data_IF_644852537067
#
_entry.id   IF_644852537067
#
_cell.length_a   1.000
_cell.length_b   1.000
_cell.length_c   1.000
_cell.angle_alpha   90.00
_cell.angle_beta   90.00
_cell.angle_gamma   90.00
#
_symmetry.space_group_name_H-M   'P 1'
#
loop_
_entity.id
_entity.type
_entity.pdbx_description
1 polymer ?
#
# COMPACT_ATOMS: atom_id res chain seq x y z
N UNK A 1 -9.67 -19.76 -9.64
CA UNK A 1 -9.97 -18.87 -10.12
C UNK A 1 -10.28 -17.39 -9.66
N UNK A 2 -9.14 -16.42 -8.99
CA UNK A 2 -9.38 -15.32 -8.38
C UNK A 2 -8.54 -14.21 -9.37
N UNK A 3 -7.79 -14.71 -9.97
CA UNK A 3 -6.93 -13.24 -10.94
C UNK A 3 -7.85 -12.78 -11.68
N UNK A 4 -9.03 -13.32 -12.52
CA UNK A 4 -9.91 -13.27 -13.75
C UNK A 4 -11.02 -11.95 -13.07
N UNK A 5 -11.06 -12.12 -11.70
CA UNK A 5 -12.32 -10.71 -11.74
C UNK A 5 -11.68 -9.86 -11.32
N UNK A 6 -10.59 -9.21 -10.70
CA UNK A 6 -9.84 -8.01 -10.54
C UNK A 6 -9.68 -6.80 -12.14
N UNK A 7 -10.00 -7.59 -13.22
CA UNK A 7 -9.27 -6.90 -14.21
C UNK A 7 -10.33 -7.58 -15.66
N UNK A 8 -11.40 -7.32 -15.13
CA UNK A 8 -12.81 -7.48 -16.40
C UNK A 8 -12.95 -5.99 -16.68
N UNK A 9 -13.12 -5.28 -16.16
CA UNK A 9 -14.32 -4.04 -16.28
C UNK A 9 -13.20 -2.49 -16.25
N UNK A 10 -12.30 -2.18 -17.17
CA UNK A 10 -11.87 -0.89 -17.54
C UNK A 10 -10.70 -0.72 -18.45
N UNK A 11 -11.09 -0.14 -19.24
CA UNK A 11 -11.12 0.28 -20.71
C UNK A 11 -9.50 -0.52 -21.41
N UNK A 12 -9.43 -0.61 -22.51
CA UNK A 12 -8.61 -1.44 -23.14
C UNK A 12 -7.47 -0.79 -24.26
N UNK A 13 -7.00 0.40 -23.13
CA UNK A 13 -6.24 1.37 -23.78
C UNK A 13 -4.76 1.15 -22.63
N UNK A 14 -4.91 1.19 -21.63
CA UNK A 14 -3.86 1.27 -20.71
C UNK A 14 -3.50 0.36 -19.65
N UNK A 15 -4.21 -0.62 -19.94
CA UNK A 15 -3.43 -1.82 -18.72
C UNK A 15 -2.61 -2.92 -19.82
N UNK A 16 -0.92 -2.69 -19.43
CA UNK A 16 -0.05 -4.18 -19.65
C UNK A 16 -1.00 -5.44 -19.61
N UNK A 17 -0.97 -6.15 -20.54
CA UNK A 17 -1.76 -7.55 -20.61
C UNK A 17 -0.91 -8.74 -20.20
N UNK A 18 0.57 -8.42 -20.09
CA UNK A 18 1.64 -9.61 -19.45
C UNK A 18 1.38 -9.74 -17.91
N UNK A 19 1.30 -9.17 -17.23
CA UNK A 19 0.71 -9.48 -16.05
C UNK A 19 -0.50 -10.71 -15.94
N UNK A 20 -1.74 -10.37 -16.78
CA UNK A 20 -2.82 -11.60 -16.77
C UNK A 20 -1.98 -12.76 -17.59
N UNK A 21 -1.13 -12.58 -18.43
CA UNK A 21 -0.76 -14.10 -18.95
C UNK A 21 0.44 -14.43 -18.12
N UNK A 22 0.96 -13.91 -17.43
CA UNK A 22 2.21 -14.75 -16.32
C UNK A 22 1.10 -15.58 -14.86
N UNK A 23 -0.10 -14.48 -14.76
CA UNK A 23 -0.20 -15.53 -13.58
C UNK A 23 -1.54 -16.46 -14.08
N UNK A 24 -1.92 -16.31 -15.78
CA UNK A 24 -2.19 -18.21 -16.18
C UNK A 24 -1.58 -19.31 -16.11
N UNK A 25 0.00 -19.29 -16.40
CA UNK A 25 0.57 -20.02 -15.74
C UNK A 25 0.83 -20.46 -14.54
N UNK A 26 0.76 -21.45 -13.70
CA UNK A 26 0.44 -22.46 -12.66
C UNK A 26 2.13 -21.87 -12.13
N UNK A 27 3.33 -22.35 -12.96
CA UNK A 27 4.52 -22.30 -12.08
C UNK A 27 4.94 -21.14 -11.84
N UNK A 28 4.35 -19.95 -12.75
CA UNK A 28 4.55 -18.10 -12.25
C UNK A 28 3.96 -17.88 -11.07
N UNK A 29 2.71 -18.48 -10.87
CA UNK A 29 1.56 -18.38 -10.09
C UNK A 29 2.03 -18.75 -8.50
N UNK A 30 3.14 -20.22 -8.79
CA UNK A 30 3.33 -20.25 -7.72
C UNK A 30 4.70 -19.76 -7.28
N UNK A 31 5.81 -19.51 -8.05
CA UNK A 31 6.58 -18.94 -7.69
C UNK A 31 6.56 -17.58 -7.17
N UNK A 32 5.26 -16.86 -7.39
CA UNK A 32 5.12 -15.87 -7.29
C UNK A 32 5.18 -15.36 -5.71
N UNK A 33 3.43 -16.78 -4.99
CA UNK A 33 3.08 -16.65 -3.78
C UNK A 33 4.61 -17.01 -3.10
N UNK A 34 4.89 -17.86 -3.52
CA UNK A 34 6.42 -18.33 -3.13
C UNK A 34 7.56 -17.32 -2.27
N UNK A 35 7.59 -16.06 -3.16
CA UNK A 35 8.28 -15.05 -3.28
C UNK A 35 7.62 -13.96 -2.06
N UNK A 36 6.37 -13.94 -2.27
CA UNK A 36 5.81 -13.42 -1.56
C UNK A 36 5.71 -13.83 0.07
N UNK A 37 6.18 -14.93 0.46
CA UNK A 37 5.43 -15.51 1.67
C UNK A 37 6.90 -15.51 2.01
N UNK A 38 8.22 -15.52 1.26
CA UNK A 38 9.82 -15.44 1.58
C UNK A 38 9.58 -13.71 2.20
N UNK A 39 9.06 -12.91 1.30
CA UNK A 39 9.14 -11.39 1.77
C UNK A 39 8.60 -11.19 3.19
N UNK A 40 7.51 -12.01 3.26
CA UNK A 40 6.63 -11.68 5.07
C UNK A 40 7.44 -12.14 5.98
N UNK A 41 8.27 -13.00 6.04
CA UNK A 41 9.09 -13.19 6.72
C UNK A 41 10.85 -12.67 7.05
N UNK A 42 10.82 -11.56 6.43
CA UNK A 42 11.62 -10.53 5.83
C UNK A 42 11.45 -9.23 6.06
N UNK A 43 12.00 -8.98 5.04
CA UNK A 43 11.76 -7.18 4.92
C UNK A 43 10.70 -6.58 4.97
N UNK A 44 9.24 -7.78 4.54
CA UNK A 44 7.97 -7.00 4.36
C UNK A 44 6.83 -7.40 5.86
N UNK A 45 8.01 -7.96 6.68
CA UNK A 45 7.21 -8.40 7.89
C UNK A 45 6.89 -7.14 8.41
N UNK A 46 5.43 -7.82 9.72
CA UNK A 46 4.81 -6.28 9.37
C UNK A 46 5.54 -5.50 10.79
N UNK A 47 6.33 -6.47 11.54
CA UNK A 47 7.62 -5.24 12.51
C UNK A 47 8.93 -4.95 11.94
N UNK A 48 8.76 -5.34 10.44
CA UNK A 48 9.71 -4.80 9.70
C UNK A 48 9.26 -2.86 8.59
N UNK A 49 7.76 -3.77 8.42
CA UNK A 49 6.95 -2.75 8.03
C UNK A 49 7.27 -1.21 9.11
N UNK A 50 6.74 -1.66 10.19
CA UNK A 50 6.92 -0.84 11.49
C UNK A 50 8.43 -0.10 11.55
N UNK A 51 9.27 -0.76 11.80
CA UNK A 51 10.26 -0.62 11.95
C UNK A 51 11.00 0.64 10.73
N UNK A 52 10.49 0.45 9.49
CA UNK A 52 10.73 1.20 8.17
C UNK A 52 10.14 2.76 8.70
N UNK A 53 8.84 2.69 8.49
CA UNK A 53 7.58 3.99 8.56
C UNK A 53 8.44 4.94 9.64
N UNK A 54 8.58 4.23 10.89
CA UNK A 54 9.31 4.77 12.32
C UNK A 54 10.64 5.34 11.67
N UNK A 55 11.43 4.48 11.48
CA UNK A 55 13.17 5.36 10.71
C UNK A 55 12.84 6.68 9.59
N UNK A 56 11.25 6.54 8.59
CA UNK A 56 11.20 7.63 8.15
C UNK A 56 10.67 8.58 8.81
N UNK A 57 9.81 8.29 9.49
CA UNK A 57 8.99 9.33 10.77
C UNK A 57 9.78 10.29 11.52
N UNK A 58 10.93 9.37 11.84
CA UNK A 58 11.76 10.49 13.07
C UNK A 58 12.18 11.45 12.77
N UNK A 59 12.65 11.94 11.23
CA UNK A 59 13.42 13.11 10.95
C UNK A 59 12.03 14.10 10.50
N UNK A 60 10.58 13.82 10.67
CA UNK A 60 9.53 14.45 9.86
C UNK A 60 9.06 15.31 10.55
N UNK A 61 8.94 15.16 12.11
CA UNK A 61 7.99 16.18 13.29
C UNK A 61 7.79 17.25 13.08
N UNK A 62 9.32 18.22 13.28
CA UNK A 62 9.77 19.20 12.87
C UNK A 62 9.45 20.13 11.49
N UNK A 63 9.69 19.07 10.53
CA UNK A 63 9.45 19.34 8.84
C UNK A 63 7.81 19.33 8.76
N UNK A 64 7.01 18.20 9.19
CA UNK A 64 5.64 18.30 9.24
C UNK A 64 5.16 19.40 9.91
N UNK A 65 5.12 19.76 11.43
CA UNK A 65 5.00 21.19 12.08
C UNK A 65 5.34 22.32 11.08
N UNK A 66 6.16 22.75 10.32
CA UNK A 66 6.43 23.82 9.10
C UNK A 66 5.21 23.77 8.30
N UNK A 67 5.44 22.15 7.39
CA UNK A 67 4.34 22.07 6.80
C UNK A 67 3.03 22.56 6.47
N UNK A 68 2.24 21.69 8.23
CA UNK A 68 1.11 22.56 8.06
C UNK A 68 0.58 23.84 8.55
N UNK A 69 1.58 24.38 9.29
CA UNK A 69 1.70 26.03 9.47
C UNK A 69 1.41 26.81 8.14
N UNK A 70 2.34 25.98 7.39
CA UNK A 70 2.39 27.22 6.13
C UNK A 70 1.49 26.58 4.96
N UNK A 71 0.38 25.27 4.52
CA UNK A 71 0.04 25.07 4.10
C UNK A 71 -1.32 24.30 5.01
N UNK A 72 -2.52 25.13 5.89
CA UNK A 72 -3.06 24.13 6.53
C UNK A 72 -4.36 23.52 5.73
N UNK A 73 -4.03 22.18 5.11
CA UNK A 73 -4.37 21.44 4.49
C UNK A 73 -5.39 19.98 5.52
N UNK A 74 -4.98 20.02 6.54
CA UNK A 74 -5.55 19.07 7.61
C UNK A 74 -7.13 19.55 7.94
N UNK A 75 -8.16 18.99 7.67
CA UNK A 75 -9.17 18.55 7.73
C UNK A 75 -9.90 18.87 6.57
N UNK A 76 -9.24 18.70 5.32
CA UNK A 76 -9.49 18.38 4.29
C UNK A 76 -9.90 17.50 3.40
N UNK A 77 -11.18 16.86 2.84
CA UNK A 77 -10.85 16.09 1.99
C UNK A 77 -10.90 15.71 0.84
N UNK A 78 -10.15 17.29 0.40
CA UNK A 78 -9.23 17.39 -0.71
C UNK A 78 -7.89 18.30 -1.02
N UNK A 79 -7.04 18.02 -0.88
CA UNK A 79 -5.96 18.64 -1.58
C UNK A 79 -4.88 18.68 -2.58
N UNK A 80 -5.26 19.64 -3.39
CA UNK A 80 -4.44 20.13 -4.93
C UNK A 80 -5.22 19.21 -6.18
N UNK A 81 -6.50 19.06 -5.67
CA UNK A 81 -7.25 18.31 -6.62
C UNK A 81 -7.62 16.77 -6.18
N UNK A 82 -6.73 16.41 -5.97
CA UNK A 82 -6.45 14.97 -5.14
C UNK A 82 -7.38 14.09 -4.48
N UNK A 83 -7.94 13.59 -3.77
CA UNK A 83 -9.16 13.13 -2.60
C UNK A 83 -8.00 12.62 -1.50
N UNK A 84 -8.18 13.48 -0.91
CA UNK A 84 -7.28 12.99 1.12
C UNK A 84 -8.52 12.07 2.57
N UNK A 85 -7.71 11.22 2.89
CA UNK A 85 -8.32 10.87 4.12
C UNK A 85 -8.09 11.90 4.85
N UNK A 86 -9.57 12.65 5.54
CA UNK A 86 -9.57 13.60 6.44
C UNK A 86 -9.08 13.72 7.86
N UNK A 87 -8.22 14.23 8.21
CA UNK A 87 -7.34 14.25 9.32
C UNK A 87 -7.10 15.28 10.37
N UNK A 88 -7.03 15.43 11.36
CA UNK A 88 -6.73 16.69 11.97
C UNK A 88 -5.44 17.08 12.24
N UNK A 89 -4.93 16.05 12.00
CA UNK A 89 -3.22 15.86 12.83
C UNK A 89 -2.40 15.43 11.90
N UNK A 90 -1.05 15.18 11.51
CA UNK A 90 -0.05 14.66 11.02
C UNK A 90 0.01 13.15 11.10
N UNK A 91 -0.23 13.45 12.79
CA UNK A 91 -0.33 11.93 13.03
C UNK A 91 -1.21 10.61 12.66
N UNK A 92 -2.51 11.02 13.00
CA UNK A 92 -4.07 10.83 12.33
C UNK A 92 -3.58 10.64 10.55
N UNK A 93 -2.63 10.68 9.82
CA UNK A 93 -1.94 10.57 8.97
C UNK A 93 -1.00 9.44 8.92
N UNK A 94 -0.36 9.43 9.72
CA UNK A 94 0.88 7.95 10.24
C UNK A 94 0.14 6.93 10.43
N UNK A 95 -1.09 7.28 11.23
CA UNK A 95 -2.11 6.05 11.44
C UNK A 95 -3.15 5.53 10.28
N UNK A 96 -3.72 6.29 9.49
CA UNK A 96 -4.38 5.94 8.38
C UNK A 96 -3.16 5.19 7.31
N UNK A 97 -1.99 5.37 7.36
CA UNK A 97 -1.13 4.85 6.05
C UNK A 97 -0.62 3.47 6.58
N UNK A 98 -0.50 3.54 8.18
CA UNK A 98 0.07 2.07 9.26
C UNK A 98 -0.95 1.12 8.98
N UNK A 99 -2.37 1.64 8.89
CA UNK A 99 -3.28 0.20 8.95
C UNK A 99 -3.91 0.10 7.20
N UNK A 100 -3.52 1.41 6.15
CA UNK A 100 -3.42 1.07 5.08
C UNK A 100 -2.84 -0.46 4.69
N UNK A 101 -1.12 -0.12 5.80
CA UNK A 101 -0.11 -1.04 4.35
C UNK A 101 -0.07 -2.13 5.67
N UNK A 102 -1.11 -2.60 6.56
CA UNK A 102 -1.08 -3.80 7.01
C UNK A 102 -2.25 -4.15 6.55
N UNK A 103 -3.47 -4.17 6.37
CA UNK A 103 -4.37 -4.48 5.72
C UNK A 103 -4.64 -4.88 4.60
N UNK A 104 -3.58 -3.95 3.85
CA UNK A 104 -2.38 -4.36 2.51
C UNK A 104 -1.91 -5.64 2.39
N UNK A 105 -1.31 -5.93 3.15
CA UNK A 105 -0.44 -7.21 3.63
C UNK A 105 -0.93 -8.30 4.06
N UNK A 106 -2.20 -8.09 4.92
CA UNK A 106 -2.86 -9.10 4.87
C UNK A 106 -3.84 -9.77 3.83
N UNK A 107 -4.29 -8.78 3.33
CA UNK A 107 -5.15 -9.13 2.30
C UNK A 107 -4.03 -9.94 1.09
N UNK A 108 -2.89 -9.16 0.92
CA UNK A 108 -2.06 -10.45 0.20
C UNK A 108 -1.68 -11.57 0.85
N UNK A 109 -1.28 -11.19 2.10
CA UNK A 109 -1.65 -13.10 2.65
C UNK A 109 -2.53 -14.08 2.45
N UNK A 110 -3.75 -13.84 2.30
CA UNK A 110 -5.03 -14.09 1.91
C UNK A 110 -5.20 -14.23 0.73
N UNK A 111 -4.63 -14.00 -0.20
CA UNK A 111 -4.36 -13.44 -1.77
C UNK A 111 -3.27 -15.17 -1.97
N UNK A 112 -2.22 -15.53 -1.52
CA UNK A 112 -1.46 -16.49 -1.61
C UNK A 112 -1.84 -17.95 -0.33
N UNK A 113 -2.70 -17.17 0.70
CA UNK A 113 -2.87 -18.71 1.46
C UNK A 113 -3.36 -20.26 0.78
N UNK A 114 -2.42 -21.00 1.43
CA UNK A 114 -3.20 -22.51 0.28
C UNK A 114 -4.92 -22.78 1.31
#
# INVERSE_FOLDING_TARGET
MIVNQLFRDQDAYTRSTWFVRLMADLAFAARLAARWRALRVGPLASGALDARIRALVAPLAEPAARNFARWPVLGSARVNGFNSPVTQTWEQQLDVLETWLHDRAAWLDGQFAE
#
